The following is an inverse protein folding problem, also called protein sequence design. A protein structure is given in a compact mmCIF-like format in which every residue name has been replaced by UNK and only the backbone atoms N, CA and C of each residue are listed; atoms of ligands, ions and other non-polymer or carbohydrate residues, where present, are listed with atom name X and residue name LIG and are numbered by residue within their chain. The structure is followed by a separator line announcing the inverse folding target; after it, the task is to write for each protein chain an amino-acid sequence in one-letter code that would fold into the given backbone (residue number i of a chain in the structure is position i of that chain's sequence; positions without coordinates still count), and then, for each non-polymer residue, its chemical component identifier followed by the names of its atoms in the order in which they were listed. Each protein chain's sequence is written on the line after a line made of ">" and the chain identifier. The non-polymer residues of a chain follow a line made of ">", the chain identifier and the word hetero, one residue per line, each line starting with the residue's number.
data_IF_705527368770
#
_entry.id   IF_705527368770
#
_cell.length_a   1.000
_cell.length_b   1.000
_cell.length_c   1.000
_cell.angle_alpha   90.00
_cell.angle_beta   90.00
_cell.angle_gamma   90.00
#
_symmetry.space_group_name_H-M   'P 1'
#
loop_
_entity.id
_entity.type
_entity.pdbx_description
1 polymer ?
#
# COMPACT_ATOMS: atom_id res chain seq x y z
N UNK A 1 -8.35 4.21 -8.22
CA UNK A 1 -7.31 5.18 -8.60
C UNK A 1 -5.84 4.33 -8.90
N UNK A 2 -5.21 4.98 -10.10
CA UNK A 2 -3.53 4.25 -10.57
C UNK A 2 -2.97 5.39 -11.23
N UNK A 3 -2.35 5.32 -11.27
CA UNK A 3 -0.59 6.14 -11.73
C UNK A 3 -0.25 5.53 -12.91
N UNK A 4 -0.21 5.85 -14.21
CA UNK A 4 0.48 4.73 -14.75
C UNK A 4 2.11 5.39 -14.72
N UNK A 5 2.52 4.44 -15.30
CA UNK A 5 4.20 4.56 -15.42
C UNK A 5 4.80 6.31 -16.41
N UNK A 6 3.90 6.77 -17.49
CA UNK A 6 4.15 7.51 -18.05
C UNK A 6 3.80 9.20 -16.76
N UNK A 7 2.92 8.80 -16.27
CA UNK A 7 2.38 10.14 -15.36
C UNK A 7 3.34 10.19 -14.59
N UNK A 8 4.00 9.37 -13.87
CA UNK A 8 5.03 8.68 -12.88
C UNK A 8 6.11 9.48 -13.32
N UNK A 9 6.23 9.58 -14.57
CA UNK A 9 7.69 9.77 -15.35
C UNK A 9 8.46 9.21 -15.76
N UNK A 10 8.33 7.65 -15.50
CA UNK A 10 9.03 6.54 -16.30
C UNK A 10 9.73 7.14 -18.11
N UNK A 11 8.83 7.42 -18.55
CA UNK A 11 9.24 8.25 -19.57
C UNK A 11 10.34 9.21 -19.88
N UNK A 12 10.89 10.28 -18.35
CA UNK A 12 12.19 10.96 -18.54
C UNK A 12 13.05 9.99 -18.09
N UNK A 13 14.31 10.12 -18.82
CA UNK A 13 15.70 9.60 -18.64
C UNK A 13 16.04 10.42 -17.35
N UNK A 14 15.91 11.75 -17.23
CA UNK A 14 17.07 12.62 -15.87
C UNK A 14 15.82 11.61 -14.05
N UNK A 15 14.46 11.46 -14.35
CA UNK A 15 13.78 11.16 -13.54
C UNK A 15 13.97 9.66 -13.20
N UNK A 16 13.43 8.57 -14.31
CA UNK A 16 14.11 7.41 -14.07
C UNK A 16 15.33 7.23 -13.68
N UNK A 17 16.24 7.76 -14.34
CA UNK A 17 17.47 7.90 -12.91
C UNK A 17 17.82 7.57 -11.53
N UNK A 18 16.84 8.15 -11.32
CA UNK A 18 16.85 7.63 -9.70
C UNK A 18 16.52 6.12 -8.73
N UNK A 19 16.90 5.89 -9.79
CA UNK A 19 15.80 4.30 -9.99
C UNK A 19 16.10 3.53 -8.46
N UNK A 20 17.68 3.02 -8.48
CA UNK A 20 18.11 2.90 -7.42
C UNK A 20 18.31 3.36 -5.90
N UNK A 21 18.38 4.59 -5.84
CA UNK A 21 17.87 5.46 -4.73
C UNK A 21 16.40 5.63 -4.24
N UNK A 22 15.59 4.59 -5.20
CA UNK A 22 13.74 4.34 -4.70
C UNK A 22 13.91 3.00 -4.71
N UNK A 23 14.97 2.22 -4.22
CA UNK A 23 15.15 1.21 -4.45
C UNK A 23 14.51 -0.17 -5.57
N UNK A 24 14.74 0.29 -6.30
CA UNK A 24 13.98 -0.64 -7.89
C UNK A 24 15.43 -1.52 -8.01
N UNK A 25 14.96 -2.80 -8.70
CA UNK A 25 15.95 -3.93 -8.53
C UNK A 25 16.90 -3.79 -10.23
N UNK A 26 15.90 -2.96 -11.02
CA UNK A 26 16.30 -2.82 -12.29
C UNK A 26 15.69 -1.36 -12.85
N UNK A 27 16.48 -1.22 -13.83
CA UNK A 27 16.34 -0.17 -14.86
C UNK A 27 14.60 0.28 -14.76
N UNK A 28 14.07 0.77 -15.16
CA UNK A 28 12.83 1.32 -15.63
C UNK A 28 12.20 0.80 -16.92
N UNK A 29 11.64 -0.04 -17.52
CA UNK A 29 11.35 -0.37 -18.75
C UNK A 29 10.11 0.50 -19.50
N UNK A 30 9.98 1.50 -19.88
CA UNK A 30 9.10 2.43 -19.81
C UNK A 30 7.81 1.84 -20.71
N UNK A 31 8.40 1.61 -22.10
CA UNK A 31 7.41 0.75 -22.99
C UNK A 31 6.64 0.19 -22.46
N UNK A 32 7.66 -1.14 -21.90
CA UNK A 32 6.77 -2.21 -21.33
C UNK A 32 6.10 -2.37 -20.10
N UNK A 33 6.46 -1.27 -19.18
CA UNK A 33 6.16 -1.13 -17.81
C UNK A 33 4.82 -0.78 -18.35
N UNK A 34 4.48 0.38 -19.48
CA UNK A 34 3.57 1.35 -19.68
C UNK A 34 2.32 0.39 -20.11
N UNK A 35 2.88 -0.75 -21.88
CA UNK A 35 1.84 -2.03 -22.07
C UNK A 35 1.23 -2.75 -20.82
N UNK A 36 2.29 -3.24 -19.52
CA UNK A 36 1.77 -3.72 -18.62
C UNK A 36 0.40 -3.30 -17.86
N UNK A 37 0.82 -1.97 -17.65
CA UNK A 37 -0.39 -1.01 -16.86
C UNK A 37 -1.58 -0.77 -17.64
N UNK A 38 -1.52 -0.52 -18.94
CA UNK A 38 -2.81 -0.67 -19.52
C UNK A 38 -3.33 -1.67 -19.63
N UNK A 39 -3.16 -3.10 -20.07
CA UNK A 39 -3.47 -4.24 -19.26
C UNK A 39 -4.05 -4.60 -18.27
N UNK A 40 -3.16 -4.18 -17.12
CA UNK A 40 -3.98 -4.06 -15.79
C UNK A 40 -5.21 -3.28 -15.79
N UNK A 41 -5.14 -2.23 -16.26
CA UNK A 41 -6.80 -1.30 -16.24
C UNK A 41 -7.42 -1.70 -16.98
N UNK A 42 -7.28 -2.18 -18.33
CA UNK A 42 -8.38 -3.23 -19.11
C UNK A 42 -8.85 -3.92 -18.63
N UNK A 43 -7.98 -5.15 -17.42
CA UNK A 43 -8.71 -5.92 -16.67
C UNK A 43 -10.06 -5.51 -15.48
N UNK A 44 -9.21 -4.30 -14.70
CA UNK A 44 -9.57 -3.83 -13.83
C UNK A 44 -10.79 -3.30 -14.18
N UNK A 45 -11.01 -2.56 -15.19
CA UNK A 45 -12.48 -1.89 -16.10
C UNK A 45 -13.19 -2.72 -16.77
N UNK A 46 -12.48 -4.44 -17.24
CA UNK A 46 -13.29 -5.31 -17.86
C UNK A 46 -13.79 -5.92 -16.38
N UNK A 47 -13.62 -6.22 -14.99
CA UNK A 47 -14.03 -6.45 -13.81
C UNK A 47 -15.30 -5.82 -13.44
N UNK A 48 -15.55 -4.28 -14.13
CA UNK A 48 -16.53 -3.63 -13.16
C UNK A 48 -15.93 -2.03 -12.90
N UNK A 49 -14.77 -2.18 -12.66
CA UNK A 49 -14.03 -1.00 -11.76
C UNK A 49 -13.98 0.30 -12.56
N UNK A 50 -14.27 1.40 -11.75
CA UNK A 50 -14.07 2.78 -12.02
C UNK A 50 -12.60 2.76 -12.23
N UNK A 51 -11.82 3.19 -13.25
CA UNK A 51 -10.33 3.59 -13.09
C UNK A 51 -10.06 4.87 -13.47
N UNK A 52 -9.77 5.56 -12.37
CA UNK A 52 -9.39 7.16 -11.95
C UNK A 52 -7.59 6.94 -12.29
N UNK A 53 -7.47 7.93 -13.00
CA UNK A 53 -5.87 8.21 -13.74
C UNK A 53 -5.49 9.34 -12.55
N UNK A 54 -4.30 8.92 -11.63
CA UNK A 54 -3.96 10.37 -11.11
C UNK A 54 -2.69 10.67 -12.28
N UNK A 55 -2.98 12.15 -12.61
CA UNK A 55 -2.96 12.92 -13.45
C UNK A 55 -0.44 13.14 -12.92
N UNK A 56 0.06 13.60 -14.09
CA UNK A 56 1.42 14.14 -13.90
C UNK A 56 1.28 15.07 -12.94
N UNK A 57 2.59 14.97 -12.17
CA UNK A 57 3.30 16.22 -11.37
C UNK A 57 4.77 16.08 -10.97
N UNK A 58 5.00 17.44 -11.16
CA UNK A 58 6.29 17.39 -10.48
C UNK A 58 7.08 17.09 -9.06
N UNK A 59 6.20 17.16 -8.20
CA UNK A 59 6.46 16.68 -7.04
C UNK A 59 6.29 14.95 -6.85
N UNK A 60 5.43 14.13 -7.41
CA UNK A 60 5.38 13.05 -7.48
C UNK A 60 7.43 11.89 -8.01
N UNK A 61 7.28 10.87 -7.61
CA UNK A 61 8.92 10.37 -8.02
C UNK A 61 7.87 8.85 -9.00
N UNK A 62 8.73 8.31 -9.10
CA UNK A 62 8.87 7.46 -10.12
C UNK A 62 8.53 5.95 -9.27
N UNK A 63 8.22 6.20 -7.92
CA UNK A 63 7.20 5.16 -6.93
C UNK A 63 5.90 5.32 -7.38
N UNK A 64 5.32 6.52 -7.73
CA UNK A 64 4.15 7.37 -7.75
C UNK A 64 3.06 6.27 -8.36
N UNK A 65 3.85 5.13 -9.31
CA UNK A 65 2.89 3.97 -9.51
C UNK A 65 2.45 3.13 -8.18
N UNK A 66 2.89 3.42 -7.36
CA UNK A 66 2.22 2.22 -6.30
C UNK A 66 1.42 3.33 -5.45
N UNK A 67 0.43 3.73 -6.13
CA UNK A 67 -0.70 4.53 -5.46
C UNK A 67 -1.01 4.35 -4.22
N UNK A 68 -0.99 2.58 -4.01
CA UNK A 68 -1.98 2.10 -2.77
C UNK A 68 -1.21 2.72 -1.27
N UNK A 69 0.19 2.98 -1.46
CA UNK A 69 0.88 3.18 -0.11
C UNK A 69 0.49 4.46 0.74
N UNK A 70 0.37 5.69 -0.65
CA UNK A 70 0.18 6.91 0.14
C UNK A 70 -1.07 7.61 0.51
N UNK A 71 -2.00 6.72 0.19
CA UNK A 71 -3.11 6.83 1.42
C UNK A 71 -4.04 5.63 1.63
N UNK A 72 -4.96 5.37 2.64
CA UNK A 72 -6.06 4.77 2.48
C UNK A 72 -7.40 4.95 2.52
N UNK A 73 -8.31 4.23 1.32
CA UNK A 73 -9.76 4.85 1.39
C UNK A 73 -10.54 4.49 2.23
N UNK A 74 -11.51 4.95 2.77
CA UNK A 74 -12.56 4.58 3.64
C UNK A 74 -14.00 4.83 3.50
N UNK A 75 -14.80 4.57 4.29
CA UNK A 75 -16.70 4.92 3.56
C UNK A 75 -16.75 6.32 3.72
N UNK A 76 -15.93 6.41 4.64
CA UNK A 76 -16.36 7.87 5.43
C UNK A 76 -15.19 9.40 4.40
N UNK A 77 -14.47 8.72 3.47
CA UNK A 77 -13.40 9.27 2.62
C UNK A 77 -11.78 8.89 3.16
N UNK A 78 -10.74 9.56 2.29
CA UNK A 78 -9.43 9.23 2.13
C UNK A 78 -8.80 9.42 3.54
N UNK A 79 -7.95 8.43 4.00
CA UNK A 79 -7.07 8.80 4.91
C UNK A 79 -5.08 9.49 4.31
N UNK A 80 -4.92 10.63 4.78
CA UNK A 80 -3.86 10.51 3.97
C UNK A 80 -2.45 10.22 4.83
N UNK A 81 -1.60 9.48 4.13
CA UNK A 81 -0.23 8.83 4.69
C UNK A 81 0.98 9.03 4.88
N UNK A 82 2.08 8.94 5.72
CA UNK A 82 2.97 9.75 6.11
C UNK A 82 4.20 9.11 5.52
N UNK A 83 4.32 8.68 4.06
CA UNK A 83 6.13 7.74 4.07
C UNK A 83 7.00 7.83 5.18
N UNK A 84 7.44 7.22 5.68
CA UNK A 84 8.70 7.61 6.05
C UNK A 84 10.07 8.22 5.57
N UNK A 85 10.12 7.86 4.19
CA UNK A 85 11.17 8.65 3.62
C UNK A 85 10.55 9.48 2.47
N UNK A 86 11.67 10.72 2.75
CA UNK A 86 11.43 11.78 1.84
C UNK A 86 10.59 12.34 0.56
N UNK A 87 11.26 11.32 -0.10
CA UNK A 87 11.33 11.39 -1.81
C UNK A 87 9.44 10.68 -1.80
N UNK A 88 9.04 10.57 -1.14
CA UNK A 88 7.27 9.70 -1.15
C UNK A 88 6.68 11.06 -0.51
N UNK A 89 7.27 12.43 -0.05
CA UNK A 89 5.41 12.95 0.67
C UNK A 89 5.25 13.95 -0.25
N UNK A 90 5.44 13.89 -1.50
CA UNK A 90 4.58 14.61 -2.69
C UNK A 90 3.05 13.65 -2.68
N UNK A 91 3.02 12.28 -2.26
CA UNK A 91 2.15 11.51 -3.03
C UNK A 91 0.96 11.88 -2.80
N UNK A 92 1.38 12.14 -1.11
CA UNK A 92 -0.06 11.98 0.06
C UNK A 92 -0.76 13.56 -0.58
N UNK A 93 -0.13 14.91 -1.02
CA UNK A 93 -0.93 15.68 -1.36
C UNK A 93 -1.12 15.45 -2.88
N UNK A 94 -0.95 15.26 -3.79
CA UNK A 94 -1.07 14.75 -5.54
C UNK A 94 -2.68 13.65 -4.98
N UNK A 95 -3.16 12.90 -3.91
CA UNK A 95 -3.35 12.06 -3.58
C UNK A 95 -4.52 13.13 -3.63
N UNK A 96 -4.29 14.28 -2.18
CA UNK A 96 -5.37 14.84 -2.17
C UNK A 96 -6.30 15.73 -2.52
N UNK A 97 -5.03 16.49 -3.81
CA UNK A 97 -5.80 16.84 -4.65
C UNK A 97 -6.62 16.53 -5.56
N UNK A 98 -6.04 15.48 -6.17
CA UNK A 98 -7.11 14.36 -7.08
C UNK A 98 -8.24 14.17 -6.71
N UNK A 99 -8.75 13.74 -5.41
CA UNK A 99 -9.66 12.98 -4.67
C UNK A 99 -10.60 14.45 -4.88
N UNK A 100 -9.63 15.83 -4.15
CA UNK A 100 -10.79 17.18 -3.85
C UNK A 100 -11.60 16.77 -5.64
N UNK A 101 -10.19 17.38 -6.47
CA UNK A 101 -11.45 17.27 -7.85
C UNK A 101 -12.19 16.47 -8.18
N UNK A 102 -12.59 15.01 -7.70
CA UNK A 102 -13.49 14.54 -7.83
C UNK A 102 -14.74 14.69 -6.80
N UNK A 103 -14.85 15.61 -5.75
CA UNK A 103 -15.65 15.55 -4.46
C UNK A 103 -15.06 14.10 -3.55
N UNK A 104 -14.39 13.69 -3.18
CA UNK A 104 -14.04 12.41 -2.66
C UNK A 104 -13.27 13.32 -1.53
N UNK A 105 -13.57 13.18 -0.15
CA UNK A 105 -13.12 13.66 1.51
C UNK A 105 -12.50 13.10 1.69
N UNK A 106 -11.76 13.84 2.56
CA UNK A 106 -10.22 13.67 3.35
C UNK A 106 -10.68 13.38 4.60
N UNK A 107 -10.80 12.32 5.13
CA UNK A 107 -10.74 11.92 6.38
C UNK A 107 -9.74 12.50 7.30
N UNK A 108 -9.14 12.47 7.09
CA UNK A 108 -7.82 13.04 7.32
C UNK A 108 -6.41 13.03 7.44
N UNK A 109 -5.01 13.21 7.91
CA UNK A 109 -3.77 12.57 7.18
C UNK A 109 -2.99 12.34 8.67
N UNK A 110 -1.77 11.46 8.53
CA UNK A 110 -0.63 11.15 9.47
C UNK A 110 0.06 12.20 9.75
N UNK A 111 0.46 12.54 10.80
CA UNK A 111 1.11 13.77 11.52
C UNK A 111 2.21 13.14 12.01
N UNK A 112 3.47 14.07 11.95
CA UNK A 112 4.43 13.81 12.78
C UNK A 112 4.50 13.58 13.99
N UNK A 113 5.13 12.91 14.73
CA UNK A 113 6.22 11.97 14.76
C UNK A 113 6.10 10.83 13.62
N UNK A 114 4.60 10.61 13.87
CA UNK A 114 4.08 9.24 12.54
C UNK A 114 4.81 9.13 11.65
N UNK A 115 4.82 7.75 11.37
CA UNK A 115 4.69 7.44 10.16
C UNK A 115 4.02 5.83 9.60
N UNK A 116 3.46 6.01 7.81
CA UNK A 116 2.65 5.26 8.12
C UNK A 116 2.07 5.19 6.51
N UNK A 117 2.51 3.70 5.87
CA UNK A 117 2.25 3.57 4.49
C UNK A 117 1.32 2.56 4.73
N UNK A 118 0.25 2.91 3.53
CA UNK A 118 -1.35 1.77 3.64
C UNK A 118 -0.51 0.49 3.23
N UNK A 119 0.39 -0.10 2.23
CA UNK A 119 0.82 -1.07 2.55
C UNK A 119 1.00 -2.25 4.14
N UNK A 120 0.98 -1.63 4.71
CA UNK A 120 0.81 -1.90 6.37
C UNK A 120 -0.54 -2.32 6.34
N UNK A 121 -1.32 -1.64 5.84
CA UNK A 121 -3.13 -2.01 6.21
C UNK A 121 -3.71 -2.75 4.97
N UNK A 122 -4.39 -3.91 6.64
CA UNK A 122 -5.06 -5.30 5.18
C UNK A 122 -6.35 -4.96 6.40
N UNK A 123 -7.09 -4.59 5.31
CA UNK A 123 -9.15 -4.69 6.20
C UNK A 123 -9.05 -6.21 6.33
N UNK A 124 -9.78 -6.50 7.44
CA UNK A 124 -10.06 -8.21 8.03
C UNK A 124 -11.17 -8.14 7.44
N UNK A 125 -12.10 -7.27 8.09
CA UNK A 125 -13.70 -7.03 7.68
C UNK A 125 -14.01 -5.57 7.32
N UNK A 126 -15.37 -4.94 6.93
CA UNK A 126 -15.44 -4.07 7.28
C UNK A 126 -15.69 -3.34 8.54
N UNK A 127 -15.31 -3.65 9.63
CA UNK A 127 -15.30 -3.04 11.16
C UNK A 127 -13.62 -3.46 11.31
N UNK A 128 -13.09 -4.20 11.11
CA UNK A 128 -11.12 -4.49 11.13
C UNK A 128 -10.38 -4.41 10.20
N UNK A 129 -9.40 -3.50 10.51
CA UNK A 129 -8.04 -3.52 10.28
C UNK A 129 -6.70 -3.58 10.83
N UNK A 130 -6.22 -4.69 10.24
CA UNK A 130 -4.97 -5.11 10.70
C UNK A 130 -3.76 -4.37 10.19
N UNK A 131 -2.83 -3.64 11.23
CA UNK A 131 -1.78 -2.49 10.55
C UNK A 131 -0.73 -3.09 10.96
N UNK A 132 0.45 -3.31 10.01
CA UNK A 132 1.94 -3.36 10.39
C UNK A 132 2.38 -2.88 11.32
N UNK A 133 3.23 -3.08 12.68
CA UNK A 133 4.41 -2.34 13.30
C UNK A 133 5.45 -2.96 12.48
N UNK A 134 5.84 -1.94 11.30
CA UNK A 134 7.09 -2.08 10.48
C UNK A 134 7.69 -0.95 10.49
N UNK A 135 8.69 -0.48 10.10
CA UNK A 135 9.96 0.37 9.91
C UNK A 135 9.19 1.33 8.74
N UNK A 136 8.03 1.08 8.08
CA UNK A 136 7.01 1.90 7.33
C UNK A 136 6.20 2.89 7.73
N UNK A 137 5.80 1.58 8.66
CA UNK A 137 4.69 2.26 9.72
C UNK A 137 4.96 2.15 11.49
N UNK A 138 4.91 3.20 11.78
CA UNK A 138 5.34 3.01 13.53
C UNK A 138 4.31 3.20 14.59
N UNK A 139 4.51 3.00 16.20
CA UNK A 139 3.66 2.87 17.05
C UNK A 139 2.90 4.18 17.15
N UNK A 140 3.23 5.06 16.56
CA UNK A 140 2.51 6.39 16.34
C UNK A 140 1.51 6.56 15.21
N UNK A 141 1.82 5.95 14.01
CA UNK A 141 0.82 5.86 13.29
C UNK A 141 -0.20 5.08 13.32
N UNK A 142 0.12 3.96 14.17
CA UNK A 142 -1.14 2.78 14.72
C UNK A 142 -1.56 3.75 15.62
N UNK A 143 -0.73 3.95 16.31
CA UNK A 143 -2.29 5.68 17.06
C UNK A 143 -2.86 6.18 16.47
N UNK A 144 -2.35 7.01 15.43
CA UNK A 144 -2.93 8.11 14.74
C UNK A 144 -4.00 7.59 14.38
N UNK A 145 -3.74 6.31 13.44
CA UNK A 145 -5.22 5.53 12.80
C UNK A 145 -6.08 4.99 13.73
N UNK A 146 -6.26 4.58 14.75
CA UNK A 146 -7.21 4.08 15.48
C UNK A 146 -7.63 5.60 15.85
N UNK A 147 -6.98 6.76 16.02
CA UNK A 147 -7.97 8.10 16.35
C UNK A 147 -8.89 8.53 14.90
N UNK A 148 -8.29 8.38 14.00
CA UNK A 148 -9.13 8.60 12.61
C UNK A 148 -10.26 7.96 12.94
N UNK A 149 -9.91 6.70 12.72
CA UNK A 149 -11.22 5.35 12.57
C UNK A 149 -12.21 5.25 13.11
N UNK A 150 -11.70 5.60 14.89
CA UNK A 150 -12.95 5.57 16.28
C UNK A 150 -13.94 6.23 15.47
N UNK A 151 -14.39 7.29 15.01
CA UNK A 151 -15.80 7.81 14.45
C UNK A 151 -16.67 6.05 13.79
N UNK A 152 -15.70 5.82 12.86
CA UNK A 152 -16.98 5.07 12.05
C UNK A 152 -16.81 3.88 13.05
N UNK A 153 -16.25 3.42 14.18
CA UNK A 153 -15.64 2.63 15.17
C UNK A 153 -15.26 1.29 14.40
N UNK A 154 -14.43 1.28 13.83
CA UNK A 154 -13.20 0.54 13.28
C UNK A 154 -12.33 0.42 13.99
N UNK A 155 -12.12 -1.41 14.14
CA UNK A 155 -11.21 -1.64 14.97
C UNK A 155 -9.74 -1.98 14.44
N UNK A 156 -8.82 -1.10 15.33
CA UNK A 156 -7.40 -1.26 14.62
C UNK A 156 -6.57 -1.93 15.61
N UNK A 157 -6.07 -3.39 15.15
CA UNK A 157 -5.52 -4.32 15.42
C UNK A 157 -3.53 -3.92 14.87
N UNK A 158 -2.67 -4.16 15.41
CA UNK A 158 -1.45 -4.32 15.39
C UNK A 158 -0.85 -5.47 14.77
N UNK A 159 -0.25 -5.82 14.17
CA UNK A 159 0.73 -6.57 13.39
C UNK A 159 1.78 -6.51 13.49
N UNK A 160 3.03 -7.32 14.39
CA UNK A 160 4.33 -6.73 14.82
C UNK A 160 4.58 -7.82 13.04
N UNK A 161 5.75 -6.60 12.62
CA UNK A 161 6.22 -7.20 11.13
C UNK A 161 7.62 -8.33 12.09
N UNK A 162 8.31 -8.86 11.11
CA UNK A 162 9.42 -9.51 11.16
C UNK A 162 10.12 -8.74 11.44
N UNK A 163 12.13 -8.54 11.79
CA UNK A 163 13.10 -8.21 11.15
C UNK A 163 13.20 -8.26 9.67
N UNK A 164 12.97 -9.02 9.48
CA UNK A 164 12.95 -9.61 7.52
C UNK A 164 14.68 -9.25 7.30
N UNK A 165 14.71 -8.55 5.88
CA UNK A 165 16.31 -8.15 5.19
C UNK A 165 16.54 -6.95 6.28
N UNK A 166 15.50 -6.04 7.38
CA UNK A 166 16.58 -5.13 8.17
C UNK A 166 15.60 -3.99 7.59
N UNK A 167 16.12 -2.46 8.27
CA UNK A 167 15.64 -1.34 7.79
C UNK A 167 15.32 -0.59 5.98
N UNK A 168 16.18 -1.01 5.40
CA UNK A 168 16.53 -0.60 4.41
C UNK A 168 15.30 -0.95 3.19
N UNK A 169 14.58 -2.29 3.37
CA UNK A 169 13.75 -2.90 2.91
C UNK A 169 12.64 -2.25 2.34
N UNK A 170 11.64 -2.89 1.65
CA UNK A 170 10.09 -2.41 1.18
C UNK A 170 9.36 -3.44 1.76
N UNK A 171 9.25 -3.67 3.12
CA UNK A 171 8.82 -4.80 4.04
C UNK A 171 7.74 -4.36 4.33
N UNK A 172 6.32 -4.32 3.90
CA UNK A 172 5.24 -4.33 4.64
C UNK A 172 3.97 -5.69 4.77
N UNK A 173 3.19 -5.37 5.77
CA UNK A 173 2.39 -6.45 6.22
C UNK A 173 1.14 -7.08 4.89
N UNK A 174 1.54 -6.11 3.97
CA UNK A 174 0.76 -6.72 2.23
C UNK A 174 1.87 -7.62 1.76
N UNK A 175 3.16 -7.39 2.17
CA UNK A 175 4.00 -7.99 1.13
C UNK A 175 4.30 -9.93 1.83
N UNK A 176 3.29 -9.97 3.17
CA UNK A 176 3.41 -10.89 3.70
C UNK A 176 2.51 -11.84 3.81
N UNK A 177 1.01 -10.81 3.29
CA UNK A 177 -0.07 -11.78 3.78
C UNK A 177 -1.39 -10.42 2.67
N UNK A 178 -2.44 -11.21 2.10
CA UNK A 178 -3.35 -10.26 1.41
C UNK A 178 -4.96 -11.81 2.03
N UNK A 179 -5.64 -10.67 2.26
CA UNK A 179 -7.24 -11.24 1.70
C UNK A 179 -7.60 -11.85 0.46
N UNK A 180 -7.31 -13.10 0.33
CA UNK A 180 -8.49 -13.28 -0.97
C UNK A 180 -10.02 -13.49 -1.19
N UNK A 181 -10.75 -13.39 0.37
CA UNK A 181 -12.68 -13.72 0.30
C UNK A 181 -12.21 -13.59 1.62
N UNK A 182 -13.46 -13.34 2.12
CA UNK A 182 -14.16 -13.57 3.71
C UNK A 182 -13.70 -14.02 4.59
N UNK A 183 -12.78 -15.22 3.85
CA UNK A 183 -12.68 -17.00 4.98
C UNK A 183 -11.35 -17.00 4.07
N UNK A 184 -10.57 -16.69 3.37
CA UNK A 184 -9.56 -17.15 3.08
C UNK A 184 -7.73 -16.22 2.72
N UNK A 185 -7.04 -16.87 3.31
CA UNK A 185 -5.78 -15.19 3.49
C UNK A 185 -4.54 -16.01 2.78
N UNK A 186 -3.89 -15.41 1.84
CA UNK A 186 -2.61 -15.97 1.21
C UNK A 186 -2.07 -15.41 2.04
N UNK A 187 -0.78 -15.85 2.37
CA UNK A 187 0.39 -15.63 3.32
C UNK A 187 1.56 -16.22 3.20
N UNK A 188 2.73 -15.67 3.16
CA UNK A 188 4.15 -16.10 3.81
C UNK A 188 4.33 -16.51 5.38
N UNK A 189 3.83 -17.47 5.42
CA UNK A 189 3.58 -17.99 6.92
C UNK A 189 4.83 -17.93 7.79
N UNK A 190 5.97 -18.42 7.18
CA UNK A 190 7.35 -18.06 8.42
C UNK A 190 7.99 -16.92 7.90
N UNK A 191 7.69 -15.93 7.71
CA UNK A 191 7.41 -14.95 7.81
C UNK A 191 6.71 -13.73 8.49
N UNK A 192 5.70 -14.20 8.79
CA UNK A 192 4.56 -13.69 10.09
C UNK A 192 4.69 -13.92 11.38
N UNK A 193 4.63 -13.07 12.13
CA UNK A 193 4.81 -13.12 13.64
C UNK A 193 3.67 -13.53 13.98
N UNK A 194 3.86 -14.67 15.09
CA UNK A 194 3.10 -15.66 15.66
C UNK A 194 1.69 -15.30 16.43
N UNK A 195 1.54 -13.82 16.70
CA UNK A 195 0.33 -12.96 17.09
C UNK A 195 -0.67 -12.92 15.94
N UNK A 196 -0.07 -12.40 14.70
CA UNK A 196 -1.26 -12.34 13.47
C UNK A 196 -1.47 -13.42 13.41
N UNK A 197 -0.47 -14.50 12.71
CA UNK A 197 -1.03 -16.18 12.59
C UNK A 197 -1.75 -16.43 13.51
N UNK A 198 -1.47 -16.84 14.62
CA UNK A 198 -2.67 -17.12 15.49
C UNK A 198 -3.83 -15.87 15.38
N UNK A 199 -4.35 -14.65 15.55
CA UNK A 199 -5.12 -13.80 15.45
C UNK A 199 -5.90 -14.53 13.73
N UNK A 200 -5.26 -14.96 13.00
CA UNK A 200 -6.25 -14.85 11.82
C UNK A 200 -6.74 -16.42 11.64
N UNK A 201 -5.84 -17.38 12.62
CA UNK A 201 -6.63 -18.46 13.30
C UNK A 201 -7.82 -18.68 13.70
N UNK A 202 -7.64 -17.39 15.19
CA UNK A 202 -8.66 -17.22 16.23
C UNK A 202 -9.90 -16.93 15.04
N UNK A 203 -9.85 -16.30 14.48
CA UNK A 203 -10.97 -15.38 13.07
C UNK A 203 -11.40 -16.64 12.13
N UNK A 204 -11.22 -17.66 12.15
CA UNK A 204 -11.43 -18.78 11.19
C UNK A 204 -10.77 -19.12 9.90
N UNK A 205 -9.87 -17.76 9.21
CA UNK A 205 -9.44 -17.96 8.61
C UNK A 205 -8.24 -19.46 8.08
N UNK A 206 -8.66 -19.65 6.54
CA UNK A 206 -8.43 -20.67 5.51
C UNK A 206 -6.32 -19.71 5.44
N UNK A 207 -5.93 -20.17 5.77
CA UNK A 207 -4.34 -19.63 5.58
C UNK A 207 -3.55 -20.77 3.88
N UNK A 208 -4.21 -20.08 2.75
CA UNK A 208 -2.81 -20.51 1.41
C UNK A 208 -1.39 -19.95 1.77
N UNK A 209 -0.62 -21.22 1.78
CA UNK A 209 0.85 -20.35 1.90
C UNK A 209 1.28 -20.35 0.44
N UNK A 210 2.20 -19.34 0.56
CA UNK A 210 2.79 -19.58 -0.94
C UNK A 210 4.25 -19.71 -0.49
N UNK A 211 4.28 -20.41 -2.48
CA UNK A 211 5.63 -21.28 -2.37
C UNK A 211 7.11 -20.45 -2.23
N UNK A 212 7.91 -20.94 -1.45
CA UNK A 212 9.22 -20.28 -0.84
C UNK A 212 9.89 -19.42 -1.79
N UNK A 213 9.36 -20.15 -3.24
CA UNK A 213 10.33 -19.32 -4.14
C UNK A 213 9.47 -18.17 -4.72
N UNK A 214 8.49 -17.99 -4.39
CA UNK A 214 7.63 -16.56 -4.76
C UNK A 214 7.82 -15.53 -3.89
N UNK A 215 8.30 -15.77 -2.63
CA UNK A 215 8.65 -14.75 -1.48
C UNK A 215 9.72 -13.54 -2.33
N UNK A 216 10.58 -13.78 -3.28
CA UNK A 216 11.33 -12.43 -3.67
C UNK A 216 10.66 -12.05 -4.59
N UNK A 217 8.95 -12.64 -5.18
CA UNK A 217 8.32 -11.25 -6.00
C UNK A 217 7.18 -11.13 -5.17
N UNK A 218 6.84 -9.96 -5.63
CA UNK A 218 5.39 -9.51 -4.80
C UNK A 218 3.89 -10.55 -4.85
N UNK A 219 4.16 -11.73 -4.67
CA UNK A 219 3.02 -12.51 -4.32
C UNK A 219 1.79 -12.39 -3.69
N UNK A 220 2.30 -12.11 -2.45
CA UNK A 220 1.34 -12.07 -1.26
C UNK A 220 0.14 -10.64 -1.69
N UNK A 221 1.06 -9.56 -2.53
CA UNK A 221 -0.09 -8.25 -3.01
C UNK A 221 -0.77 -8.22 -4.17
N UNK A 222 -1.83 -9.44 -3.52
CA UNK A 222 -2.98 -9.12 -4.21
C UNK A 222 -3.88 -8.76 -3.35
N UNK A 223 -4.85 -7.57 -3.65
CA UNK A 223 -5.28 -6.33 -3.69
C UNK A 223 -6.53 -6.30 -4.31
#
# INVERSE_FOLDING_TARGET
>A
MVCSPGAAGWDSAQRASGWRELGFRHAPRFEVAQAQHATLCGELTGAGAEVLQLPACNELSIDAVYTHDASLPTDDGLILMRPGKSNRAGEAEAHREFCRSLDIPILGSIASPATSEAGDMVWLDPKTVLVGHSYRTNAAGISQMRQLLAAQKVEVLAAPLPYGPGPSACLHLMSLMSLLDEETALVDLPWLAVETVELLKSRGLGLVEIDASERETPAPNSA
#
